data_IF_116102839306
#
_entry.id   IF_116102839306
#
_cell.length_a   1.000
_cell.length_b   1.000
_cell.length_c   1.000
_cell.angle_alpha   90.00
_cell.angle_beta   90.00
_cell.angle_gamma   90.00
#
_symmetry.space_group_name_H-M   'P 1'
#
loop_
_entity.id
_entity.type
_entity.pdbx_description
1 polymer ?
#
# COMPACT_ATOMS: atom_id res chain seq x y z
N UNK A 1 -4.70 29.36 14.67
CA UNK A 1 -5.63 27.84 14.06
C UNK A 1 -4.02 27.24 13.21
N UNK A 2 -3.88 25.78 14.18
CA UNK A 2 -3.18 25.46 13.70
C UNK A 2 -3.16 24.67 11.74
N UNK A 3 -2.70 25.40 10.51
CA UNK A 3 -3.09 24.72 8.97
C UNK A 3 -2.36 23.63 8.78
N UNK A 4 -1.30 22.73 9.49
CA UNK A 4 -0.51 21.90 9.38
C UNK A 4 -0.71 20.35 9.27
N UNK A 5 -2.68 20.47 9.41
CA UNK A 5 -3.09 18.87 9.12
C UNK A 5 -3.98 18.80 7.58
N UNK A 6 -4.12 19.50 6.72
CA UNK A 6 -4.18 19.70 5.28
C UNK A 6 -3.38 18.91 4.39
N UNK A 7 -3.92 18.37 3.76
CA UNK A 7 -3.46 17.34 2.63
C UNK A 7 -3.88 18.15 1.51
N UNK A 8 -3.05 18.71 0.53
CA UNK A 8 -3.53 19.24 -0.47
C UNK A 8 -3.77 18.25 -1.57
N UNK A 9 -4.82 18.33 -2.05
CA UNK A 9 -5.34 17.76 -3.56
C UNK A 9 -5.16 18.26 -4.81
N UNK A 10 -3.89 17.80 -5.54
CA UNK A 10 -3.69 18.81 -6.96
C UNK A 10 -4.61 17.82 -8.34
N UNK A 11 -5.94 18.61 -9.25
CA UNK A 11 -6.85 18.35 -9.53
C UNK A 11 -5.73 19.02 -11.38
N UNK A 12 -6.18 17.73 -11.98
CA UNK A 12 -5.11 17.73 -13.35
C UNK A 12 -6.11 17.78 -14.47
N UNK A 13 -5.93 18.51 -15.68
CA UNK A 13 -6.87 18.60 -16.55
C UNK A 13 -7.61 17.15 -17.28
N UNK A 14 -8.27 16.99 -17.79
CA UNK A 14 -9.13 15.96 -18.05
C UNK A 14 -8.00 15.22 -19.12
N UNK A 15 -7.61 15.48 -19.82
CA UNK A 15 -6.60 15.06 -21.13
C UNK A 15 -5.41 14.64 -20.44
N UNK A 16 -4.57 14.76 -18.76
CA UNK A 16 -3.29 14.20 -18.21
C UNK A 16 -4.04 13.59 -17.52
N UNK A 17 -5.41 13.38 -17.12
CA UNK A 17 -5.73 12.17 -16.80
C UNK A 17 -6.03 10.97 -17.05
N UNK A 18 -6.16 11.47 -18.41
CA UNK A 18 -5.87 10.06 -19.70
C UNK A 18 -5.15 9.92 -19.96
N UNK A 19 -4.18 10.71 -19.84
CA UNK A 19 -2.40 10.15 -20.42
C UNK A 19 -2.14 9.82 -19.34
N UNK A 20 -1.73 9.63 -18.26
CA UNK A 20 -1.55 9.36 -16.59
C UNK A 20 -2.46 8.18 -16.97
N UNK A 21 -4.00 7.40 -17.19
CA UNK A 21 -4.22 6.09 -17.12
C UNK A 21 -3.37 5.02 -18.09
N UNK A 22 -3.06 5.88 -18.96
CA UNK A 22 -2.30 5.24 -20.30
C UNK A 22 -1.05 4.94 -19.81
N UNK A 23 -0.28 5.64 -19.67
CA UNK A 23 1.32 5.57 -18.71
C UNK A 23 1.00 3.96 -17.60
N UNK A 24 0.11 4.23 -16.72
CA UNK A 24 0.01 3.63 -15.61
C UNK A 24 -0.11 2.14 -16.04
N UNK A 25 -1.13 1.74 -17.15
CA UNK A 25 -1.17 0.76 -17.68
C UNK A 25 0.47 0.21 -18.20
N UNK A 26 0.83 1.04 -19.11
CA UNK A 26 2.07 0.56 -19.94
C UNK A 26 3.15 -0.27 -18.73
N UNK A 27 3.25 0.65 -17.78
CA UNK A 27 4.12 0.70 -16.64
C UNK A 27 3.92 -0.86 -16.07
N UNK A 28 2.59 -1.29 -15.94
CA UNK A 28 2.24 -2.04 -15.25
C UNK A 28 2.65 -2.98 -16.65
N UNK A 29 2.78 -3.40 -17.45
CA UNK A 29 3.42 -4.26 -17.93
C UNK A 29 5.18 -4.43 -18.12
N UNK A 30 5.34 -3.62 -17.92
CA UNK A 30 7.18 -3.68 -17.73
C UNK A 30 7.86 -3.53 -16.55
N UNK A 31 6.94 -3.09 -15.45
CA UNK A 31 7.27 -3.70 -13.90
C UNK A 31 6.78 -4.95 -13.38
N UNK A 32 8.09 -5.44 -12.65
CA UNK A 32 7.21 -6.32 -11.93
C UNK A 32 7.43 -5.70 -10.31
N UNK A 33 5.75 -5.99 -10.22
CA UNK A 33 5.43 -5.47 -8.41
C UNK A 33 6.01 -6.64 -7.26
N UNK A 34 6.86 -6.33 -6.44
CA UNK A 34 7.15 -7.29 -5.28
C UNK A 34 6.37 -7.87 -4.62
N UNK A 35 6.49 -9.07 -4.47
CA UNK A 35 5.30 -10.23 -4.41
C UNK A 35 4.57 -9.81 -2.67
N UNK A 36 4.77 -8.87 -1.95
CA UNK A 36 4.74 -8.33 -0.44
C UNK A 36 4.22 -6.88 -0.32
N UNK A 37 4.04 -6.35 -2.00
CA UNK A 37 2.95 -5.04 -2.18
C UNK A 37 1.70 -5.72 -2.13
N UNK A 38 0.90 -4.77 -1.25
CA UNK A 38 -0.56 -5.32 -1.39
C UNK A 38 -1.31 -3.90 -2.03
N UNK A 39 -1.14 -2.51 -1.60
CA UNK A 39 -1.24 -1.61 -2.35
C UNK A 39 -1.44 -1.20 -3.30
N UNK A 40 -2.49 -0.83 -4.13
CA UNK A 40 -2.50 -0.01 -5.69
C UNK A 40 -2.04 -1.57 -6.09
N UNK A 41 -2.29 -2.61 -5.88
CA UNK A 41 -2.21 -3.39 -6.81
C UNK A 41 -3.26 -4.61 -7.05
N UNK A 42 -3.89 -4.52 -8.13
CA UNK A 42 -4.91 -5.48 -9.12
C UNK A 42 -5.24 -6.75 -8.42
N UNK A 43 -6.10 -7.39 -7.70
CA UNK A 43 -6.39 -8.15 -7.43
C UNK A 43 -5.79 -8.72 -5.49
N UNK A 44 -5.04 -7.35 -5.25
CA UNK A 44 -4.93 -7.79 -3.66
C UNK A 44 -5.42 -6.48 -2.60
N UNK A 45 -6.08 -7.19 -1.45
CA UNK A 45 -7.10 -6.32 -1.04
C UNK A 45 -6.09 -6.18 0.44
N UNK A 46 -6.29 -4.59 1.50
CA UNK A 46 -6.32 -4.84 2.91
C UNK A 46 -6.14 -5.84 3.83
N UNK A 47 -7.67 -6.78 3.54
CA UNK A 47 -7.91 -7.65 3.75
C UNK A 47 -6.63 -8.83 4.24
N UNK A 48 -6.06 -9.05 2.72
CA UNK A 48 -5.33 -9.90 2.59
C UNK A 48 -3.84 -10.16 3.65
N UNK A 49 -3.91 -8.89 3.56
CA UNK A 49 -2.38 -8.33 4.34
C UNK A 49 -2.55 -8.34 5.89
N UNK A 50 -3.88 -8.23 6.22
CA UNK A 50 -3.83 -7.77 7.61
C UNK A 50 -4.49 -9.62 8.19
N UNK A 51 -4.70 -10.34 7.20
CA UNK A 51 -4.84 -12.11 7.76
C UNK A 51 -3.50 -12.57 7.40
N UNK A 52 -2.76 -12.08 6.56
CA UNK A 52 -1.29 -13.09 6.99
C UNK A 52 -1.09 -12.21 8.18
N UNK A 53 -0.71 -10.84 8.59
CA UNK A 53 -0.12 -10.78 9.88
C UNK A 53 -0.93 -11.43 10.71
N UNK A 54 -2.13 -11.55 11.46
CA UNK A 54 -2.90 -12.13 12.18
C UNK A 54 -2.09 -13.61 12.04
N UNK A 55 -2.59 -14.36 11.22
CA UNK A 55 -1.79 -16.15 11.15
C UNK A 55 -0.35 -15.97 11.37
N UNK A 56 0.49 -15.32 10.86
CA UNK A 56 1.78 -15.01 11.66
C UNK A 56 2.14 -14.71 13.25
N UNK A 57 1.17 -13.66 14.12
CA UNK A 57 1.04 -13.50 15.39
C UNK A 57 0.04 -15.12 15.69
N UNK A 58 -0.45 -15.58 15.23
CA UNK A 58 -1.29 -16.63 16.03
C UNK A 58 0.10 -17.77 15.82
N UNK A 59 0.31 -17.83 14.87
CA UNK A 59 1.42 -19.12 14.70
C UNK A 59 2.65 -19.13 15.88
N UNK A 60 3.14 -17.70 15.94
CA UNK A 60 4.22 -17.73 16.90
C UNK A 60 3.64 -17.59 18.81
N UNK A 61 2.33 -17.26 18.70
CA UNK A 61 1.70 -17.65 20.15
C UNK A 61 1.70 -18.84 20.62
N UNK A 62 0.91 -19.75 19.17
CA UNK A 62 0.51 -21.39 19.76
C UNK A 62 2.17 -22.26 19.84
N UNK A 63 2.98 -21.42 19.62
CA UNK A 63 4.48 -22.17 19.39
C UNK A 63 5.13 -21.85 21.41
N UNK A 64 4.49 -20.41 21.80
CA UNK A 64 4.77 -20.17 23.12
C UNK A 64 5.97 -19.04 22.35
N UNK A 65 6.37 -18.44 21.22
CA UNK A 65 7.53 -17.50 20.77
C UNK A 65 7.01 -16.13 21.21
N UNK A 66 7.90 -15.33 21.31
CA UNK A 66 7.58 -14.41 21.33
C UNK A 66 7.79 -13.40 19.81
N UNK A 67 6.77 -12.44 19.51
CA UNK A 67 6.47 -12.25 18.37
C UNK A 67 6.41 -10.39 18.16
N UNK A 68 7.74 -10.01 17.68
CA UNK A 68 7.55 -8.55 17.70
C UNK A 68 6.94 -7.93 16.30
N UNK A 69 6.52 -6.84 16.44
CA UNK A 69 5.63 -5.91 15.08
C UNK A 69 6.01 -4.59 14.93
N UNK A 70 6.61 -3.91 14.02
CA UNK A 70 6.84 -2.79 14.28
C UNK A 70 6.30 -1.92 12.80
N UNK A 71 5.66 -1.18 13.30
CA UNK A 71 4.90 -0.28 12.11
C UNK A 71 6.18 0.90 11.49
N UNK A 72 6.47 0.55 10.16
CA UNK A 72 6.44 1.81 9.43
C UNK A 72 5.77 2.75 8.63
N UNK A 73 5.99 4.00 8.62
CA UNK A 73 5.28 5.18 7.65
C UNK A 73 5.66 5.73 7.78
N UNK A 74 6.05 6.46 5.60
CA UNK A 74 6.73 7.32 5.40
C UNK A 74 6.00 8.45 5.53
N UNK A 75 7.13 9.81 6.13
CA UNK A 75 6.23 10.80 6.21
C UNK A 75 5.97 11.35 4.24
N UNK A 76 5.47 11.82 4.15
CA UNK A 76 4.99 12.50 2.37
C UNK A 76 5.26 11.87 1.56
N UNK A 77 4.90 9.93 1.91
CA UNK A 77 5.26 9.31 0.02
C UNK A 77 3.61 9.83 -0.80
#
# INVERSE_FOLDING_TARGET
>A
MNCANYRGIKLIAHTMKIYGRLLDRRLRDMLEIASYQFGFVPKRSTIDAIFIVRQVVEKYREKNKPCHVTFLDLEKA
#
